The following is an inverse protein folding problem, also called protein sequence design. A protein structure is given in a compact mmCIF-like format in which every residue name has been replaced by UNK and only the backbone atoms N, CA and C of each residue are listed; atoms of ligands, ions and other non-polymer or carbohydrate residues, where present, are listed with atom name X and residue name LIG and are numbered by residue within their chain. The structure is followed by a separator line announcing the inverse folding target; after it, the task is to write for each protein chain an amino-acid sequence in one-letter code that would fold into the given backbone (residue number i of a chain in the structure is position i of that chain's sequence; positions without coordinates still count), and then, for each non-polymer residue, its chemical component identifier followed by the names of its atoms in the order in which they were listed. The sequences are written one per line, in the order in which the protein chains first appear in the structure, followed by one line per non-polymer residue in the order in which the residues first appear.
data_IF_712318879945
#
_entry.id   IF_712318879945
#
_cell.length_a   1.000
_cell.length_b   1.000
_cell.length_c   1.000
_cell.angle_alpha   90.00
_cell.angle_beta   90.00
_cell.angle_gamma   90.00
#
_symmetry.space_group_name_H-M   'P 1'
#
loop_
_entity.id
_entity.type
_entity.pdbx_description
1 polymer ?
#
# COMPACT_ATOMS: atom_id res chain seq x y z
N UNK A 1 -18.62 5.55 -8.09
CA UNK A 1 -19.08 6.44 -7.01
C UNK A 1 -18.23 7.41 -6.55
N UNK A 2 -18.78 8.77 -6.52
CA UNK A 2 -17.65 9.73 -5.56
C UNK A 2 -17.77 9.56 -3.85
N UNK A 3 -16.45 9.52 -3.34
CA UNK A 3 -16.51 9.31 -1.96
C UNK A 3 -17.51 10.18 -1.46
N UNK A 4 -18.38 10.43 -0.45
CA UNK A 4 -19.22 11.49 0.13
C UNK A 4 -18.39 11.94 1.20
N UNK A 5 -19.11 13.11 2.00
CA UNK A 5 -18.33 13.35 3.08
C UNK A 5 -18.29 12.85 4.17
N UNK A 6 -19.81 12.08 4.15
CA UNK A 6 -19.87 11.00 5.60
C UNK A 6 -19.20 10.02 5.47
N UNK A 7 -18.80 9.60 4.21
CA UNK A 7 -17.85 8.15 4.29
C UNK A 7 -16.30 9.09 4.21
N UNK A 8 -15.94 9.77 4.15
CA UNK A 8 -14.78 10.49 3.83
C UNK A 8 -14.63 10.89 6.11
N UNK A 9 -15.52 10.96 6.56
CA UNK A 9 -15.31 11.21 8.06
C UNK A 9 -15.46 10.28 8.45
N UNK A 10 -15.97 9.24 8.15
CA UNK A 10 -16.30 7.71 8.74
C UNK A 10 -14.79 7.16 8.61
N UNK A 11 -14.12 7.27 7.28
CA UNK A 11 -13.21 6.86 7.47
C UNK A 11 -12.05 6.68 8.02
N UNK A 12 -12.09 8.02 8.30
CA UNK A 12 -11.33 8.96 9.70
C UNK A 12 -11.08 8.33 10.85
N UNK A 13 -12.50 8.73 11.71
CA UNK A 13 -12.83 8.65 12.70
C UNK A 13 -13.59 7.20 13.06
N UNK A 14 -13.71 6.29 12.41
CA UNK A 14 -14.23 4.76 12.59
C UNK A 14 -13.34 4.07 13.28
N UNK A 15 -13.72 3.09 14.48
CA UNK A 15 -12.66 2.63 15.03
C UNK A 15 -11.79 1.03 14.39
N UNK A 16 -12.86 0.68 13.65
CA UNK A 16 -13.02 -0.58 12.25
C UNK A 16 -12.24 0.19 11.06
N UNK A 17 -12.04 1.21 10.85
CA UNK A 17 -10.98 2.13 10.06
C UNK A 17 -9.90 3.08 10.86
N UNK A 18 -9.62 3.81 10.15
CA UNK A 18 -8.23 4.51 10.95
C UNK A 18 -8.57 5.16 12.67
N UNK A 19 -9.86 4.60 13.14
CA UNK A 19 -10.06 4.63 14.51
C UNK A 19 -9.27 6.27 15.20
N UNK A 20 -9.32 7.32 14.68
CA UNK A 20 -8.97 8.58 14.82
C UNK A 20 -9.64 9.87 15.45
N UNK A 21 -9.71 10.05 17.05
CA UNK A 21 -10.63 10.69 17.31
C UNK A 21 -10.58 12.04 16.67
N UNK A 22 -12.50 12.50 16.82
CA UNK A 22 -12.79 13.22 15.93
C UNK A 22 -11.92 14.90 16.28
N UNK A 23 -11.52 14.73 17.47
CA UNK A 23 -10.62 16.25 18.06
C UNK A 23 -9.25 16.39 17.36
N UNK A 24 -8.82 15.02 17.28
CA UNK A 24 -7.96 15.00 16.09
C UNK A 24 -8.13 15.54 14.44
N UNK A 25 -8.45 14.64 14.08
CA UNK A 25 -9.17 14.87 12.57
C UNK A 25 -9.38 16.05 11.97
N UNK A 26 -10.52 16.87 13.06
CA UNK A 26 -10.88 18.14 12.03
C UNK A 26 -9.76 19.16 12.66
N UNK A 27 -9.47 19.37 13.90
CA UNK A 27 -8.49 20.47 14.06
C UNK A 27 -7.39 20.54 12.83
N UNK A 28 -6.46 19.37 13.27
CA UNK A 28 -5.31 18.75 13.38
C UNK A 28 -5.03 18.69 11.70
N UNK A 29 -5.78 17.32 11.47
CA UNK A 29 -5.20 16.74 10.01
C UNK A 29 -5.63 17.98 9.12
N UNK A 30 -6.90 18.09 9.16
CA UNK A 30 -7.78 19.16 7.95
C UNK A 30 -6.73 20.24 8.04
N UNK A 31 -5.76 21.01 9.60
CA UNK A 31 -5.07 22.13 8.81
C UNK A 31 -3.73 22.00 8.30
N UNK A 32 -3.17 20.68 8.30
CA UNK A 32 -2.04 20.03 7.43
C UNK A 32 -2.42 19.34 6.24
N UNK A 33 -3.90 19.73 5.41
CA UNK A 33 -3.99 19.48 4.39
C UNK A 33 -4.53 18.38 4.29
N UNK A 34 -4.79 16.98 5.29
CA UNK A 34 -5.69 15.94 5.25
C UNK A 34 -6.79 16.32 5.36
N UNK A 35 -7.55 16.37 4.56
CA UNK A 35 -9.48 16.68 4.39
C UNK A 35 -10.33 15.55 3.53
N UNK A 36 -9.36 14.60 3.04
CA UNK A 36 -9.92 13.74 2.35
C UNK A 36 -9.50 12.37 1.86
N UNK A 37 -9.74 11.65 1.87
CA UNK A 37 -8.68 10.55 1.56
C UNK A 37 -8.31 10.06 0.50
N UNK A 38 -8.54 11.19 -1.02
CA UNK A 38 -7.48 11.38 -2.08
C UNK A 38 -6.05 12.63 -1.65
N UNK A 39 -6.23 13.41 -0.64
CA UNK A 39 -5.27 13.90 -0.27
C UNK A 39 -4.48 13.51 0.12
N UNK A 40 -4.55 11.93 0.97
CA UNK A 40 -3.58 10.92 1.32
C UNK A 40 -2.18 10.86 0.08
N UNK A 41 -2.44 10.80 -1.28
CA UNK A 41 -1.93 10.57 -2.10
C UNK A 41 -0.25 11.78 -1.95
N UNK A 42 -0.80 12.77 -1.55
CA UNK A 42 0.52 13.89 -0.80
C UNK A 42 1.25 13.02 0.11
N UNK A 43 0.80 12.32 0.99
CA UNK A 43 1.73 12.43 2.49
C UNK A 43 2.48 11.31 2.39
N UNK A 44 3.76 11.23 2.50
CA UNK A 44 4.67 9.85 2.44
C UNK A 44 4.71 10.11 4.12
N UNK A 45 5.48 8.38 4.77
CA UNK A 45 5.50 8.08 5.63
C UNK A 45 6.07 9.10 6.55
N UNK A 46 7.53 9.87 6.39
CA UNK A 46 7.92 10.85 7.12
C UNK A 46 7.22 12.08 7.43
N UNK A 47 6.09 12.75 6.66
CA UNK A 47 5.47 13.51 6.79
C UNK A 47 4.26 12.97 7.75
N UNK A 48 3.80 11.84 7.60
CA UNK A 48 3.04 11.66 8.47
C UNK A 48 3.57 10.89 10.03
N UNK A 49 4.68 10.59 9.92
CA UNK A 49 5.71 10.70 10.91
C UNK A 49 5.87 12.29 11.84
N UNK A 50 5.55 12.72 11.52
CA UNK A 50 6.17 14.52 12.02
C UNK A 50 5.32 15.10 12.12
N UNK A 51 3.76 15.03 11.57
CA UNK A 51 2.54 15.08 12.03
C UNK A 51 1.99 14.58 12.89
N UNK A 52 2.69 13.05 12.97
CA UNK A 52 1.91 12.45 14.25
C UNK A 52 2.75 12.91 15.46
N UNK A 53 3.98 13.23 15.57
CA UNK A 53 4.88 13.60 16.35
C UNK A 53 4.46 15.06 17.31
N UNK A 54 4.01 16.04 16.12
CA UNK A 54 3.62 16.97 16.39
C UNK A 54 2.05 16.98 17.22
N UNK A 55 1.09 16.58 16.50
CA UNK A 55 -0.25 16.21 17.71
C UNK A 55 -0.04 15.46 18.70
N UNK A 56 1.52 14.53 18.58
CA UNK A 56 1.61 13.55 20.29
C UNK A 56 1.66 14.92 21.24
N UNK A 57 2.46 15.68 20.86
CA UNK A 57 2.74 17.07 21.59
C UNK A 57 2.68 18.22 21.92
N UNK A 58 1.43 18.34 21.00
CA UNK A 58 0.39 19.83 20.54
C UNK A 58 -1.12 19.58 20.70
N UNK A 59 -1.47 17.96 20.76
CA UNK A 59 -2.63 17.61 20.32
C UNK A 59 -3.71 17.78 22.04
N UNK A 60 -5.06 17.66 21.66
CA UNK A 60 -5.92 17.56 22.79
C UNK A 60 -5.49 16.55 23.97
N UNK A 61 -5.47 16.86 25.53
CA UNK A 61 -5.15 16.16 26.33
C UNK A 61 -5.52 14.81 26.64
N UNK A 62 -6.89 14.76 25.93
CA UNK A 62 -8.31 13.79 26.13
C UNK A 62 -7.66 12.80 24.65
N UNK A 63 -7.40 12.76 23.78
CA UNK A 63 -7.80 12.35 22.67
C UNK A 63 -6.20 11.69 22.37
N UNK A 64 -5.90 10.48 22.30
CA UNK A 64 -4.63 9.74 21.76
C UNK A 64 -4.39 9.28 20.63
N UNK A 65 -3.56 10.17 19.60
CA UNK A 65 -3.32 9.76 18.05
C UNK A 65 -2.35 8.39 18.44
N UNK A 66 -3.13 6.96 18.27
CA UNK A 66 -2.06 5.77 18.54
C UNK A 66 -1.51 5.49 17.35
N UNK A 67 0.07 4.69 17.96
CA UNK A 67 0.87 3.97 16.88
C UNK A 67 -0.55 3.56 16.04
N UNK A 68 -0.75 2.69 16.24
CA UNK A 68 -2.13 1.80 15.42
C UNK A 68 -2.51 2.83 14.46
N UNK A 69 -3.16 3.78 14.53
CA UNK A 69 -3.86 4.44 14.37
C UNK A 69 -3.12 5.20 13.01
N UNK A 70 -1.71 5.78 13.56
CA UNK A 70 -0.63 6.05 12.24
C UNK A 70 -0.31 5.24 11.34
N UNK A 71 -0.21 3.99 12.24
CA UNK A 71 -0.02 2.41 10.86
C UNK A 71 -1.03 2.42 10.16
N UNK A 72 -2.35 2.37 10.60
CA UNK A 72 -3.21 2.37 9.20
C UNK A 72 -3.10 3.25 8.58
N UNK A 73 -3.29 4.69 9.31
CA UNK A 73 -2.86 5.53 7.74
C UNK A 73 -1.97 5.60 6.70
N UNK A 74 -0.82 5.34 7.08
CA UNK A 74 0.46 5.06 6.17
C UNK A 74 0.20 4.15 5.15
N UNK A 75 -0.50 2.88 5.66
CA UNK A 75 -0.70 2.03 4.73
C UNK A 75 -2.12 2.59 3.77
N UNK A 76 -2.93 3.37 4.33
CA UNK A 76 -3.85 3.68 3.54
C UNK A 76 -3.22 4.84 2.28
N UNK A 77 -2.43 5.74 2.86
CA UNK A 77 -1.56 6.68 2.11
C UNK A 77 -1.25 6.11 0.76
N UNK A 78 -0.09 5.14 0.97
CA UNK A 78 0.16 4.00 0.09
C UNK A 78 -0.71 3.37 -0.54
N UNK A 79 -1.94 2.89 0.28
CA UNK A 79 -3.08 2.24 -1.10
C UNK A 79 -3.94 2.95 -1.90
N UNK A 80 -3.72 4.33 -1.57
CA UNK A 80 -4.68 5.67 -2.25
C UNK A 80 -3.50 5.85 -3.39
N UNK A 81 -1.87 6.01 -3.69
CA UNK A 81 -1.21 5.94 -4.47
C UNK A 81 -1.44 5.02 -5.35
N UNK A 82 -1.49 3.40 -4.65
CA UNK A 82 -1.51 2.57 -5.79
C UNK A 82 -2.77 2.42 -6.69
N UNK A 83 -3.89 2.83 -6.00
CA UNK A 83 -5.69 3.25 -6.75
C UNK A 83 -4.56 3.74 -8.17
N UNK A 84 -4.19 5.52 -7.52
CA UNK A 84 -4.12 6.17 -8.53
C UNK A 84 -3.45 5.83 -9.91
N UNK A 85 -2.11 5.78 -9.39
CA UNK A 85 -1.07 4.87 -10.40
C UNK A 85 -1.78 3.92 -11.16
N UNK A 86 -2.57 2.97 -10.96
CA UNK A 86 -3.10 1.65 -11.57
C UNK A 86 -4.29 2.17 -12.34
N UNK A 87 -4.18 3.45 -12.13
CA UNK A 87 -5.62 3.77 -13.06
C UNK A 87 -7.11 3.35 -12.20
N UNK A 88 -7.11 3.27 -11.05
CA UNK A 88 -8.04 2.27 -10.27
C UNK A 88 -9.15 3.55 -9.53
N UNK A 89 -10.73 3.55 -10.06
CA UNK A 89 -11.44 4.26 -9.29
C UNK A 89 -11.31 4.02 -7.84
N UNK A 90 -10.79 5.31 -7.08
CA UNK A 90 -10.70 5.30 -5.11
C UNK A 90 -12.14 5.24 -5.34
N UNK A 91 -12.61 4.65 -4.54
CA UNK A 91 -14.13 4.57 -3.85
C UNK A 91 -13.86 3.73 -2.42
N UNK A 92 -15.07 4.32 -1.61
CA UNK A 92 -15.19 4.00 -0.08
C UNK A 92 -15.10 2.63 0.31
N UNK A 93 -15.24 1.99 -1.08
CA UNK A 93 -15.08 0.53 -0.55
C UNK A 93 -13.90 -0.48 -0.46
N UNK A 94 -12.93 0.53 -1.66
CA UNK A 94 -11.69 -0.03 -1.90
C UNK A 94 -10.84 0.51 -0.62
N UNK A 95 -11.33 1.29 -0.15
CA UNK A 95 -10.88 2.10 1.56
C UNK A 95 -11.12 1.36 2.95
N UNK A 96 -11.84 0.45 2.58
CA UNK A 96 -12.25 -0.50 4.02
C UNK A 96 -10.65 -1.25 4.34
N UNK A 97 -10.77 -0.68 5.81
CA UNK A 97 -9.57 -1.27 6.35
C UNK A 97 -9.56 -2.93 6.53
N UNK A 98 -11.18 -3.73 7.02
CA UNK A 98 -11.03 -5.13 7.52
C UNK A 98 -11.03 -5.51 6.80
N UNK A 99 -11.07 -5.35 4.80
CA UNK A 99 -11.00 -6.13 3.55
C UNK A 99 -10.27 -5.80 2.80
N UNK A 100 -10.22 -4.98 2.34
CA UNK A 100 -8.95 -4.25 1.08
C UNK A 100 -7.66 -3.65 1.62
N UNK A 101 -7.74 -2.17 2.71
CA UNK A 101 -6.48 -1.98 2.84
C UNK A 101 -5.37 -2.79 3.60
N UNK A 102 -6.45 -3.95 4.34
CA UNK A 102 -5.34 -4.89 5.58
C UNK A 102 -4.62 -5.67 4.49
N UNK A 103 -5.54 -6.29 3.73
CA UNK A 103 -4.80 -7.47 2.52
C UNK A 103 -4.17 -6.69 1.09
N UNK A 104 -4.35 -5.50 1.08
CA UNK A 104 -2.98 -4.77 0.45
C UNK A 104 -1.80 -4.94 0.93
N UNK A 105 -1.64 -4.26 2.61
CA UNK A 105 -0.86 -4.36 2.93
C UNK A 105 -0.11 -5.33 3.47
N UNK A 106 -0.71 -6.73 3.28
CA UNK A 106 0.19 -8.23 3.64
C UNK A 106 0.45 -8.40 1.96
N UNK A 107 -0.36 -8.53 1.29
CA UNK A 107 -0.03 -8.60 -0.52
C UNK A 107 1.51 -7.66 -0.62
N UNK A 108 1.80 -6.69 0.02
CA UNK A 108 2.58 -5.02 -0.55
C UNK A 108 4.14 -5.75 0.88
N UNK A 109 3.86 -6.47 1.60
CA UNK A 109 4.69 -7.30 2.81
C UNK A 109 5.41 -8.68 1.92
N UNK A 110 4.36 -9.17 1.41
CA UNK A 110 4.94 -10.36 0.52
C UNK A 110 5.88 -9.80 -0.46
N UNK A 111 5.55 -9.39 -1.49
CA UNK A 111 6.11 -8.88 -2.70
C UNK A 111 7.57 -8.47 -2.37
N UNK A 112 7.64 -7.37 -1.08
CA UNK A 112 8.93 -7.05 -0.53
C UNK A 112 9.73 -8.12 -0.16
N UNK A 113 9.63 -9.23 0.86
CA UNK A 113 10.27 -10.70 0.94
C UNK A 113 10.48 -11.45 -0.53
N UNK A 114 9.40 -11.36 -1.57
CA UNK A 114 9.72 -11.65 -2.50
C UNK A 114 10.89 -11.70 -3.46
N UNK A 115 10.85 -10.01 -3.69
CA UNK A 115 11.83 -9.19 -4.25
C UNK A 115 13.24 -9.52 -2.93
N UNK A 116 13.74 -9.61 -2.23
CA UNK A 116 14.96 -9.75 -1.03
C UNK A 116 15.25 -11.49 -1.50
N UNK A 117 14.24 -12.51 -1.83
CA UNK A 117 15.12 -13.47 -2.40
C UNK A 117 16.51 -13.04 -3.49
N UNK A 118 17.02 -14.40 -2.96
CA UNK A 118 17.76 -14.55 -4.51
C UNK A 118 16.86 -14.70 -5.76
N UNK A 119 17.62 -14.47 -6.78
CA UNK A 119 17.21 -14.32 -7.97
C UNK A 119 17.38 -15.72 -8.34
N UNK A 120 16.49 -16.66 -9.00
CA UNK A 120 16.67 -18.12 -9.10
C UNK A 120 17.89 -18.40 -10.32
N UNK A 121 18.67 -18.76 -10.38
CA UNK A 121 19.88 -19.21 -11.37
C UNK A 121 19.35 -19.76 -12.84
N UNK A 122 19.39 -19.01 -13.61
CA UNK A 122 18.96 -18.93 -15.02
C UNK A 122 19.36 -20.44 -15.07
N UNK A 123 18.61 -21.52 -15.81
CA UNK A 123 19.54 -23.04 -16.33
C UNK A 123 20.53 -22.84 -17.50
N UNK A 124 21.36 -23.25 -17.44
CA UNK A 124 22.56 -23.52 -18.63
C UNK A 124 21.52 -24.57 -20.04
N UNK A 125 21.51 -24.60 -20.90
CA UNK A 125 20.99 -25.53 -21.61
C UNK A 125 22.14 -26.62 -21.67
N UNK A 126 21.94 -28.20 -21.91
CA UNK A 126 22.87 -29.33 -21.72
C UNK A 126 21.95 -30.26 -22.69
N UNK A 127 23.06 -31.19 -22.35
CA UNK A 127 22.38 -32.86 -22.98
C UNK A 127 21.06 -33.42 -21.67
N UNK A 128 21.26 -33.10 -20.72
CA UNK A 128 20.42 -33.28 -19.45
C UNK A 128 19.14 -32.32 -19.62
N UNK A 129 19.40 -31.40 -20.11
CA UNK A 129 18.14 -30.37 -20.38
C UNK A 129 18.13 -29.75 -21.61
N UNK A 130 17.10 -30.34 -22.50
CA UNK A 130 17.37 -30.00 -24.07
C UNK A 130 16.45 -28.83 -23.76
N UNK A 131 16.42 -27.95 -25.03
CA UNK A 131 15.89 -26.97 -25.45
C UNK A 131 14.65 -26.64 -24.96
N UNK A 132 13.81 -27.94 -25.34
CA UNK A 132 12.11 -27.80 -24.90
C UNK A 132 12.20 -27.63 -23.24
N UNK A 133 12.79 -28.40 -22.61
CA UNK A 133 13.12 -28.56 -21.16
C UNK A 133 13.39 -27.10 -20.82
N UNK A 134 14.76 -26.77 -21.01
CA UNK A 134 14.63 -25.14 -20.50
C UNK A 134 13.83 -24.37 -21.23
N UNK A 135 12.98 -24.38 -21.69
CA UNK A 135 12.28 -23.17 -22.37
C UNK A 135 11.20 -22.82 -21.26
N UNK A 136 10.38 -24.39 -20.53
CA UNK A 136 9.81 -24.58 -19.79
C UNK A 136 10.07 -23.68 -17.74
N UNK A 137 11.67 -24.91 -17.76
CA UNK A 137 12.39 -23.88 -16.81
C UNK A 137 12.77 -22.48 -16.52
N UNK A 138 13.31 -21.87 -17.96
CA UNK A 138 13.36 -20.62 -18.08
C UNK A 138 12.14 -19.70 -17.70
N UNK A 139 11.45 -20.28 -18.30
CA UNK A 139 9.50 -19.42 -17.68
C UNK A 139 9.53 -19.30 -16.31
N UNK A 140 9.41 -20.47 -15.95
CA UNK A 140 9.23 -20.57 -14.10
C UNK A 140 10.61 -19.34 -13.58
N UNK A 141 11.75 -19.67 -13.75
CA UNK A 141 12.65 -18.22 -13.62
C UNK A 141 12.35 -16.71 -13.78
N UNK A 142 12.19 -16.26 -14.68
CA UNK A 142 11.17 -15.39 -15.12
C UNK A 142 9.96 -14.67 -14.25
N UNK A 143 9.05 -15.78 -14.12
CA UNK A 143 8.32 -15.65 -13.34
C UNK A 143 8.47 -15.51 -11.36
N UNK A 144 9.78 -15.92 -11.37
CA UNK A 144 10.52 -15.89 -9.71
C UNK A 144 10.85 -14.67 -9.76
N UNK A 145 11.31 -14.29 -10.80
CA UNK A 145 12.15 -12.90 -10.83
C UNK A 145 11.65 -11.57 -10.54
N UNK A 146 12.14 -10.74 -10.34
CA UNK A 146 11.46 -9.33 -9.90
C UNK A 146 12.48 -8.61 -10.47
N UNK A 147 11.82 -7.75 -11.39
CA UNK A 147 12.62 -6.40 -11.68
C UNK A 147 12.88 -5.06 -11.16
N UNK A 148 13.74 -4.16 -11.68
CA UNK A 148 14.03 -3.46 -10.40
C UNK A 148 12.76 -2.52 -9.76
N UNK A 149 11.66 -2.72 -10.74
CA UNK A 149 10.53 -1.97 -9.97
C UNK A 149 9.29 -2.94 -9.01
N UNK A 150 9.83 -3.86 -8.27
CA UNK A 150 8.97 -4.81 -7.48
C UNK A 150 8.07 -5.71 -8.50
N UNK A 151 7.99 -6.01 -9.69
CA UNK A 151 7.44 -6.39 -10.49
C UNK A 151 7.76 -7.84 -11.12
N UNK A 152 7.39 -9.35 -10.96
CA UNK A 152 7.86 -9.78 -11.81
C UNK A 152 8.18 -9.97 -13.10
N UNK A 153 9.26 -10.46 -13.78
CA UNK A 153 9.95 -10.23 -15.09
C UNK A 153 8.87 -11.15 -15.92
N UNK A 154 7.50 -11.92 -15.98
CA UNK A 154 6.85 -12.13 -16.88
C UNK A 154 6.34 -11.80 -17.53
N UNK A 155 6.10 -10.49 -17.87
CA UNK A 155 5.40 -9.61 -19.09
C UNK A 155 6.79 -9.68 -19.90
N UNK A 156 8.06 -9.78 -19.49
CA UNK A 156 8.27 -10.12 -21.35
C UNK A 156 8.54 -11.35 -21.89
N UNK A 157 7.99 -12.15 -21.56
CA UNK A 157 7.22 -13.53 -22.11
C UNK A 157 6.09 -13.11 -23.51
N UNK A 158 5.72 -12.09 -23.38
CA UNK A 158 4.91 -11.58 -24.12
C UNK A 158 4.23 -12.82 -25.01
N UNK A 159 2.82 -13.18 -24.23
CA UNK A 159 2.40 -13.96 -25.25
C UNK A 159 1.59 -13.58 -26.21
N UNK A 160 1.73 -13.84 -27.56
CA UNK A 160 1.22 -13.84 -28.91
C UNK A 160 -0.39 -13.39 -29.35
#
# INVERSE_FOLDING_TARGET
MVITNAQNTAFFTQDAQMAIPLGIFAPHLNQQGITTIDSLKEFNDGMLDDIHKHITRHGPPNDVFSALSLSRLKTAASAVRFYLVTGRALTAACMRWTNTVIMYQEEREELKIAQEREDPKVPCVSKALPIMKWLAAFRSVIHESYGVRGFPLGYVLRED
#
